data_IF_084823493051
#
_entry.id   IF_084823493051
#
_cell.length_a   1.000
_cell.length_b   1.000
_cell.length_c   1.000
_cell.angle_alpha   90.00
_cell.angle_beta   90.00
_cell.angle_gamma   90.00
#
_symmetry.space_group_name_H-M   'P 1'
#
loop_
_entity.id
_entity.type
_entity.pdbx_description
1 polymer ?
#
# COMPACT_ATOMS: atom_id res chain seq x y z
N UNK A 1 -25.37 -14.76 4.72
CA UNK A 1 -23.95 -14.43 4.24
C UNK A 1 -23.53 -13.39 3.71
N UNK A 2 -23.95 -12.88 2.51
CA UNK A 2 -23.57 -11.24 2.20
C UNK A 2 -23.13 -10.22 3.35
N UNK A 3 -24.23 -10.03 3.89
CA UNK A 3 -24.08 -8.93 5.01
C UNK A 3 -23.04 -9.77 6.03
N UNK A 4 -22.93 -10.93 6.81
CA UNK A 4 -21.91 -11.48 6.96
C UNK A 4 -20.65 -10.86 6.89
N UNK A 5 -20.10 -11.33 5.57
CA UNK A 5 -19.00 -11.73 4.71
C UNK A 5 -18.64 -9.79 4.68
N UNK A 6 -19.60 -8.60 4.25
CA UNK A 6 -19.51 -7.34 4.63
C UNK A 6 -19.11 -6.62 6.50
N UNK A 7 -19.65 -7.30 7.11
CA UNK A 7 -19.37 -6.87 8.33
C UNK A 7 -18.04 -6.97 8.76
N UNK A 8 -17.72 -8.49 8.21
CA UNK A 8 -16.29 -9.01 8.18
C UNK A 8 -14.91 -8.10 7.48
N UNK A 9 -15.32 -7.30 6.47
CA UNK A 9 -14.12 -6.97 5.73
C UNK A 9 -14.69 -5.41 6.33
N UNK A 10 -15.75 -4.80 6.50
CA UNK A 10 -15.64 -3.49 7.48
C UNK A 10 -15.02 -3.94 8.78
N UNK A 11 -14.78 -5.06 9.23
CA UNK A 11 -13.53 -4.74 10.60
C UNK A 11 -12.46 -4.76 10.70
N UNK A 12 -12.18 -5.39 9.11
CA UNK A 12 -10.64 -5.22 8.32
C UNK A 12 -10.48 -4.38 8.67
N UNK A 13 -11.27 -3.10 7.59
CA UNK A 13 -11.11 -2.02 7.27
C UNK A 13 -10.95 -0.83 8.65
N UNK A 14 -12.01 -0.70 9.50
CA UNK A 14 -11.85 -0.32 11.15
C UNK A 14 -10.90 -0.39 11.74
N UNK A 15 -9.81 -1.64 11.53
CA UNK A 15 -8.73 -1.93 12.65
C UNK A 15 -7.55 -0.93 12.08
N UNK A 16 -7.26 -0.94 10.19
CA UNK A 16 -6.62 0.03 10.49
C UNK A 16 -6.99 1.26 9.56
N UNK A 17 -7.61 1.53 9.65
CA UNK A 17 -8.02 3.18 9.61
C UNK A 17 -6.88 4.06 10.58
N UNK A 18 -6.74 4.93 9.43
CA UNK A 18 -5.45 5.67 10.38
C UNK A 18 -5.50 6.39 11.76
N UNK A 19 -6.71 7.02 11.76
CA UNK A 19 -6.90 7.20 13.40
C UNK A 19 -7.00 6.44 14.19
N UNK A 20 -7.26 4.76 13.66
CA UNK A 20 -7.38 3.85 14.57
C UNK A 20 -5.55 3.43 14.37
N UNK A 21 -4.85 3.13 13.71
CA UNK A 21 -3.36 2.67 13.67
C UNK A 21 -2.48 3.69 14.24
N UNK A 22 -2.80 4.90 14.14
CA UNK A 22 -1.74 6.35 15.00
C UNK A 22 -2.32 6.20 16.26
N UNK A 23 -3.87 6.37 16.55
CA UNK A 23 -3.78 5.99 18.17
C UNK A 23 -2.98 5.57 18.63
N UNK A 24 -3.48 4.08 18.60
CA UNK A 24 -2.43 2.71 19.14
C UNK A 24 -1.29 2.79 18.88
N UNK A 25 -0.26 3.84 18.50
CA UNK A 25 1.38 4.17 18.56
C UNK A 25 1.51 5.52 18.80
N UNK A 26 0.43 6.38 18.80
CA UNK A 26 0.57 7.68 19.35
C UNK A 26 0.11 8.07 20.74
N UNK A 27 0.54 8.22 21.44
CA UNK A 27 -0.53 8.82 22.97
C UNK A 27 0.67 9.97 23.65
N UNK A 28 -0.22 10.71 24.03
CA UNK A 28 -0.02 12.08 24.65
C UNK A 28 -0.52 12.20 26.27
N UNK A 29 0.53 12.04 27.49
CA UNK A 29 0.18 11.98 28.78
C UNK A 29 1.15 12.58 29.21
N UNK A 30 0.46 13.64 30.27
CA UNK A 30 1.44 14.26 31.67
C UNK A 30 3.08 14.65 31.12
N UNK A 31 2.96 15.45 29.77
CA UNK A 31 4.05 15.88 29.29
C UNK A 31 4.70 14.74 28.48
N UNK A 32 4.67 14.00 28.36
CA UNK A 32 5.07 12.88 27.49
C UNK A 32 4.67 12.03 26.54
N UNK A 33 5.40 11.58 25.63
CA UNK A 33 4.85 11.49 24.06
C UNK A 33 5.35 10.00 24.01
N UNK A 34 4.54 9.14 24.28
CA UNK A 34 4.46 7.80 23.36
C UNK A 34 4.75 7.66 22.71
N UNK A 35 5.02 6.72 21.25
CA UNK A 35 5.30 7.26 20.03
C UNK A 35 6.21 6.29 19.32
N UNK A 36 5.80 5.63 18.55
CA UNK A 36 6.36 4.15 17.94
C UNK A 36 7.33 3.39 18.78
N UNK A 37 6.48 3.05 20.05
CA UNK A 37 7.54 1.99 20.90
C UNK A 37 8.41 2.73 22.08
N UNK A 38 9.16 3.74 21.82
CA UNK A 38 9.45 4.95 22.58
C UNK A 38 9.11 5.78 23.27
N UNK A 39 9.07 6.23 25.06
CA UNK A 39 8.17 7.59 25.36
C UNK A 39 10.04 8.48 25.36
N UNK A 40 9.45 9.94 24.77
CA UNK A 40 9.73 10.83 24.86
C UNK A 40 9.16 12.14 26.06
N UNK A 41 10.53 12.30 26.62
CA UNK A 41 10.03 13.98 27.38
C UNK A 41 9.69 14.88 26.58
N UNK A 42 8.59 15.85 26.61
CA UNK A 42 8.33 16.94 25.53
C UNK A 42 8.89 18.16 26.21
N UNK A 43 9.65 18.06 27.17
CA UNK A 43 10.10 19.34 27.71
C UNK A 43 11.74 19.21 27.27
N UNK A 44 12.45 18.09 26.62
CA UNK A 44 13.66 17.63 25.78
C UNK A 44 13.47 17.96 24.57
N UNK A 45 12.21 18.01 23.66
CA UNK A 45 11.77 18.73 22.42
C UNK A 45 11.85 20.12 21.93
N UNK A 46 12.47 20.69 21.32
CA UNK A 46 12.20 21.90 20.97
C UNK A 46 11.39 22.11 19.78
N UNK A 47 10.87 21.41 18.51
CA UNK A 47 10.24 21.65 17.79
C UNK A 47 10.05 19.91 17.47
N UNK A 48 8.35 20.17 16.98
CA UNK A 48 7.81 18.87 16.48
C UNK A 48 7.43 19.08 15.04
N UNK A 49 8.22 18.44 14.34
CA UNK A 49 7.85 18.42 13.10
C UNK A 49 7.08 17.18 12.28
N UNK A 50 5.73 17.46 10.97
CA UNK A 50 5.28 16.60 10.93
C UNK A 50 5.15 16.48 8.91
N UNK A 51 6.24 15.25 8.99
CA UNK A 51 6.66 14.85 7.30
C UNK A 51 5.77 13.84 6.71
N UNK A 52 5.14 14.15 5.66
CA UNK A 52 4.34 12.30 5.08
C UNK A 52 4.13 12.74 3.80
N UNK A 53 4.02 11.49 2.94
CA UNK A 53 3.34 11.21 2.02
C UNK A 53 2.97 10.02 1.87
N UNK A 54 1.63 9.84 1.08
CA UNK A 54 0.98 8.72 0.52
C UNK A 54 -0.92 8.74 0.48
N UNK A 55 -1.39 7.83 0.30
CA UNK A 55 -2.90 7.75 -0.22
C UNK A 55 -3.40 8.42 1.36
N UNK A 56 -3.07 7.77 2.64
CA UNK A 56 -3.82 8.24 3.62
C UNK A 56 -2.71 9.24 4.56
N UNK A 57 -1.59 9.35 4.25
CA UNK A 57 -1.13 10.21 4.86
C UNK A 57 -1.53 11.40 5.33
N UNK A 58 -2.52 11.83 4.49
CA UNK A 58 -3.46 13.28 5.25
C UNK A 58 -4.29 12.57 6.53
N UNK A 59 -4.90 11.36 6.60
CA UNK A 59 -5.77 10.94 7.44
C UNK A 59 -5.24 10.63 8.52
N UNK A 60 -3.47 10.36 8.71
CA UNK A 60 -3.34 10.27 9.83
C UNK A 60 -2.47 11.19 10.24
N UNK A 61 -2.37 12.37 9.48
CA UNK A 61 -1.31 13.96 9.70
C UNK A 61 -2.91 14.27 11.06
N UNK A 62 -3.99 14.44 10.20
CA UNK A 62 -5.57 14.34 11.31
C UNK A 62 -5.21 14.06 12.79
N UNK A 63 -4.85 12.96 12.72
CA UNK A 63 -5.08 12.20 14.07
C UNK A 63 -3.86 12.59 14.84
N UNK A 64 -2.63 13.24 14.04
CA UNK A 64 -1.32 13.69 15.08
C UNK A 64 -2.36 14.72 14.92
N UNK A 65 -2.56 15.56 14.58
CA UNK A 65 -3.21 17.46 15.15
C UNK A 65 -4.21 16.67 16.41
N UNK A 66 -5.00 16.03 16.05
CA UNK A 66 -5.86 16.03 17.20
C UNK A 66 -5.23 15.70 18.87
N UNK A 67 -4.40 14.69 18.38
CA UNK A 67 -3.14 14.27 19.93
C UNK A 67 -2.17 15.55 19.88
N UNK A 68 -1.52 16.23 18.98
CA UNK A 68 -0.20 16.89 19.12
C UNK A 68 -1.05 18.81 19.18
N UNK A 69 -1.72 19.08 18.59
CA UNK A 69 -2.12 20.05 18.40
C UNK A 69 -1.33 21.70 18.16
N UNK A 70 -1.27 22.13 18.84
CA UNK A 70 -0.80 23.75 18.95
C UNK A 70 1.02 22.97 18.87
N UNK A 71 1.47 21.73 19.52
CA UNK A 71 2.88 21.50 19.80
C UNK A 71 3.44 21.10 18.09
N UNK A 72 2.72 21.41 17.30
CA UNK A 72 3.12 20.96 15.89
C UNK A 72 3.97 22.33 15.85
N UNK A 73 4.65 22.19 15.58
CA UNK A 73 5.76 23.40 14.89
C UNK A 73 5.51 24.05 13.28
N UNK A 74 5.72 22.84 12.19
CA UNK A 74 5.41 23.06 11.24
C UNK A 74 4.92 21.45 10.44
N UNK A 75 3.92 21.42 9.76
CA UNK A 75 4.03 20.54 8.82
C UNK A 75 3.38 20.15 7.72
N UNK A 76 4.11 18.95 6.68
CA UNK A 76 3.62 19.35 5.31
C UNK A 76 3.25 17.53 5.29
N UNK A 77 2.12 17.06 4.48
CA UNK A 77 1.94 15.93 4.06
C UNK A 77 1.16 15.92 2.21
N UNK A 78 1.87 14.92 1.63
CA UNK A 78 1.58 14.89 0.77
C UNK A 78 0.76 13.98 0.31
N UNK A 79 -0.39 14.11 -0.66
CA UNK A 79 -1.59 12.89 -0.67
C UNK A 79 -1.94 13.41 -2.23
N UNK A 80 -2.63 12.24 -2.96
CA UNK A 80 -3.72 12.02 -3.95
C UNK A 80 -4.46 12.98 -4.69
N UNK A 81 -4.40 13.54 -6.12
CA UNK A 81 -5.30 14.22 -6.06
C UNK A 81 -6.94 13.87 -5.57
N UNK A 82 -7.50 14.68 -4.95
CA UNK A 82 -8.50 14.64 -4.27
C UNK A 82 -8.71 13.94 -3.54
N UNK A 83 -7.87 13.43 -2.16
CA UNK A 83 -7.52 12.52 -1.44
C UNK A 83 -7.04 14.11 -0.13
N UNK A 84 -6.95 15.25 -0.63
CA UNK A 84 -6.85 16.26 0.48
C UNK A 84 -7.84 16.42 1.17
N UNK A 85 -7.17 16.52 2.58
CA UNK A 85 -8.17 17.14 3.97
C UNK A 85 -8.23 18.49 4.80
N UNK A 86 -9.46 18.52 5.03
CA UNK A 86 -8.52 20.00 6.47
C UNK A 86 -7.78 19.72 7.16
N UNK A 87 -6.68 20.45 7.63
CA UNK A 87 -5.73 20.35 8.36
C UNK A 87 -5.54 21.52 9.14
N UNK A 88 -4.97 21.88 10.43
CA UNK A 88 -5.33 23.05 11.05
C UNK A 88 -3.91 23.72 11.27
N UNK A 89 -2.72 22.24 11.36
CA UNK A 89 -1.38 22.19 11.88
C UNK A 89 -0.51 22.17 10.71
N UNK A 90 -0.70 21.44 9.68
CA UNK A 90 -0.06 20.82 8.75
C UNK A 90 -0.51 21.08 7.35
N UNK A 91 0.06 21.33 6.30
CA UNK A 91 -0.05 21.96 5.30
C UNK A 91 -0.46 20.60 3.94
N UNK A 92 -1.33 20.46 3.42
CA UNK A 92 -1.32 19.62 2.71
C UNK A 92 -1.64 19.66 0.77
N UNK A 93 -0.25 18.79 0.31
CA UNK A 93 0.06 19.07 -0.93
C UNK A 93 -0.90 17.89 -1.67
N UNK A 94 -1.07 18.15 -2.80
CA UNK A 94 -1.58 17.03 -4.36
C UNK A 94 -1.06 17.04 -5.11
N UNK A 95 -0.78 15.31 -5.45
CA UNK A 95 0.31 15.22 -6.79
C UNK A 95 -0.24 14.06 -7.29
N UNK A 96 0.40 13.49 -8.85
CA UNK A 96 0.24 12.37 -8.98
C UNK A 96 0.37 11.13 -8.59
N UNK A 97 -0.56 10.45 -9.53
CA UNK A 97 -0.38 8.94 -8.59
C UNK A 97 -1.40 7.72 -9.49
N UNK A 98 -0.85 7.03 -10.40
CA UNK A 98 0.38 6.58 -9.86
C UNK A 98 1.71 6.74 -10.31
N UNK A 99 1.22 7.71 -11.94
CA UNK A 99 2.58 8.13 -12.78
C UNK A 99 2.46 9.75 -12.02
N UNK A 100 4.20 9.56 -11.33
CA UNK A 100 4.17 10.90 -10.83
C UNK A 100 4.10 12.09 -11.48
N UNK A 101 4.43 13.18 -10.63
CA UNK A 101 3.80 14.93 -11.88
C UNK A 101 4.90 16.07 -11.43
N UNK A 102 4.67 17.16 -12.02
CA UNK A 102 5.46 18.21 -11.12
C UNK A 102 5.17 19.09 -10.11
N UNK A 103 4.15 18.85 -9.76
CA UNK A 103 3.41 18.80 -8.39
C UNK A 103 3.48 17.87 -7.38
N UNK A 104 4.39 16.61 -7.40
CA UNK A 104 4.87 15.50 -6.37
C UNK A 104 6.50 16.32 -6.53
N UNK A 105 6.78 16.79 -7.67
CA UNK A 105 8.43 17.02 -7.60
C UNK A 105 8.48 18.64 -6.75
N UNK A 106 7.32 19.33 -6.81
CA UNK A 106 7.24 20.45 -5.83
C UNK A 106 7.06 20.12 -4.40
N UNK A 107 6.26 19.62 -4.25
CA UNK A 107 5.99 18.95 -2.81
C UNK A 107 7.23 18.18 -2.49
N UNK A 108 7.87 17.42 -2.97
CA UNK A 108 9.20 16.83 -2.10
C UNK A 108 10.09 17.41 -2.13
N UNK A 109 10.37 18.71 -2.61
CA UNK A 109 11.05 19.64 -2.30
C UNK A 109 10.78 20.61 -1.21
N UNK A 110 9.66 20.93 -1.11
CA UNK A 110 9.10 21.82 0.39
C UNK A 110 9.48 21.00 1.13
N UNK A 111 8.43 19.30 1.18
CA UNK A 111 8.90 18.57 1.96
C UNK A 111 10.53 18.55 2.77
N UNK A 112 11.75 18.22 1.86
CA UNK A 112 13.20 18.34 2.36
C UNK A 112 13.01 19.42 2.61
N UNK A 113 12.98 20.52 2.19
CA UNK A 113 13.11 21.97 2.76
C UNK A 113 12.82 22.20 4.34
N UNK A 114 11.57 21.73 4.49
CA UNK A 114 11.20 21.60 5.99
C UNK A 114 11.57 20.46 6.84
N UNK A 115 12.24 19.49 6.44
CA UNK A 115 12.96 18.65 7.34
C UNK A 115 14.67 19.07 7.37
N UNK A 116 14.59 19.62 6.28
CA UNK A 116 16.31 20.22 6.62
C UNK A 116 16.33 21.92 7.72
N UNK A 117 15.42 22.32 7.79
CA UNK A 117 15.32 22.88 9.06
C UNK A 117 15.47 22.90 10.48
N UNK A 118 14.99 21.28 10.83
CA UNK A 118 14.91 20.23 12.09
C UNK A 118 16.53 19.84 12.63
N UNK A 119 16.59 20.17 13.56
CA UNK A 119 18.34 20.18 14.19
C UNK A 119 18.01 18.52 15.41
N UNK A 120 19.05 18.36 15.94
CA UNK A 120 19.21 17.60 17.06
C UNK A 120 18.39 17.29 18.47
N UNK A 121 17.87 18.76 18.50
CA UNK A 121 16.50 18.80 19.43
C UNK A 121 15.66 18.86 19.46
N UNK A 122 15.41 18.38 17.86
CA UNK A 122 13.70 18.55 17.45
C UNK A 122 13.36 16.79 17.19
N UNK A 123 12.24 16.92 16.96
CA UNK A 123 11.39 15.53 16.63
C UNK A 123 10.94 15.87 15.21
N UNK A 124 10.91 14.44 14.29
CA UNK A 124 10.02 14.67 13.39
C UNK A 124 9.09 13.14 13.40
N UNK A 125 8.03 13.52 12.56
CA UNK A 125 6.84 12.69 12.61
C UNK A 125 6.68 12.17 11.44
N UNK A 126 7.05 11.04 10.66
CA UNK A 126 6.99 10.53 8.86
C UNK A 126 5.42 10.12 9.36
N UNK A 127 4.76 10.26 8.05
CA UNK A 127 3.44 9.91 8.17
C UNK A 127 3.25 9.08 6.88
N UNK A 128 3.70 7.42 6.31
CA UNK A 128 4.52 7.03 5.07
C UNK A 128 3.27 6.24 5.13
N UNK A 129 2.04 6.33 3.76
CA UNK A 129 1.47 5.05 3.53
C UNK A 129 2.01 4.78 1.65
N UNK A 130 0.88 3.83 1.52
CA UNK A 130 0.44 3.53 0.13
C UNK A 130 0.92 4.72 -0.63
N UNK A 131 1.79 4.16 -2.38
CA UNK A 131 1.57 5.67 -3.11
C UNK A 131 2.58 6.58 -2.95
N UNK A 132 3.52 6.56 -1.58
CA UNK A 132 4.04 7.43 -1.43
C UNK A 132 5.31 7.71 -2.39
N UNK A 133 5.97 6.80 -2.86
CA UNK A 133 6.86 6.50 -4.15
C UNK A 133 6.70 7.82 -4.93
N UNK A 134 5.52 7.34 -5.45
CA UNK A 134 4.87 7.95 -6.89
C UNK A 134 4.93 9.67 -6.46
N UNK A 135 4.21 10.00 -4.96
CA UNK A 135 3.81 10.99 -4.61
C UNK A 135 4.90 11.70 -4.13
N UNK A 136 6.31 11.58 -4.15
CA UNK A 136 7.14 12.15 -3.75
C UNK A 136 8.40 11.80 -4.57
N UNK A 137 8.63 12.00 -6.27
CA UNK A 137 9.44 11.69 -6.83
C UNK A 137 10.63 11.80 -6.72
N UNK A 138 10.95 13.18 -6.55
CA UNK A 138 12.11 13.63 -5.83
C UNK A 138 13.30 13.24 -6.90
N UNK A 139 13.43 13.60 -7.50
CA UNK A 139 14.87 13.58 -8.72
C UNK A 139 15.93 14.01 -8.10
N UNK A 140 16.82 13.21 -8.00
CA UNK A 140 18.07 13.86 -7.79
C UNK A 140 19.15 14.96 -8.41
N UNK A 141 19.88 15.68 -8.10
CA UNK A 141 20.99 16.68 -9.04
C UNK A 141 21.02 16.09 -10.26
N UNK A 142 20.77 17.25 -11.07
CA UNK A 142 21.24 16.78 -12.16
C UNK A 142 20.06 16.10 -13.29
N UNK A 143 18.88 15.63 -12.85
CA UNK A 143 17.82 14.88 -13.17
C UNK A 143 16.80 15.29 -12.98
N UNK A 144 16.31 15.54 -13.82
CA UNK A 144 14.73 15.82 -14.53
C UNK A 144 13.68 14.69 -13.95
N UNK A 145 12.40 15.35 -14.38
CA UNK A 145 11.21 14.23 -13.76
C UNK A 145 11.33 12.75 -14.46
N UNK A 146 11.25 13.82 -16.43
CA UNK A 146 11.26 13.03 -17.23
C UNK A 146 12.06 12.18 -17.45
N UNK A 147 13.30 12.11 -17.15
CA UNK A 147 14.24 11.08 -16.79
C UNK A 147 13.68 10.15 -16.06
N UNK A 148 13.52 9.94 -15.09
CA UNK A 148 12.96 8.82 -13.79
C UNK A 148 12.01 8.32 -14.10
N UNK A 149 10.86 9.17 -15.21
CA UNK A 149 9.69 8.67 -15.49
C UNK A 149 10.07 7.46 -16.84
N UNK A 150 11.19 8.09 -17.60
CA UNK A 150 11.38 7.24 -18.69
C UNK A 150 12.10 5.89 -18.19
N UNK A 151 13.09 6.17 -17.47
CA UNK A 151 13.77 5.43 -16.47
C UNK A 151 12.93 4.17 -16.10
N UNK A 152 12.12 4.55 -15.35
CA UNK A 152 11.36 3.23 -14.72
C UNK A 152 10.18 3.08 -15.96
N UNK A 153 9.59 3.35 -17.29
CA UNK A 153 9.07 3.07 -17.91
C UNK A 153 9.45 1.57 -18.18
N UNK A 154 10.96 2.14 -18.75
CA UNK A 154 11.79 0.97 -19.43
C UNK A 154 12.01 -0.33 -18.99
N UNK A 155 11.97 0.00 -17.25
CA UNK A 155 12.73 -1.16 -16.11
C UNK A 155 11.41 -1.55 -16.59
N UNK A 156 10.01 -1.21 -16.00
CA UNK A 156 8.62 -2.06 -16.29
C UNK A 156 8.50 -2.82 -18.00
N UNK A 157 8.84 -2.31 -18.83
CA UNK A 157 9.09 -2.92 -20.52
C UNK A 157 9.91 -3.71 -20.18
N UNK A 158 11.08 -3.98 -19.39
CA UNK A 158 12.20 -4.80 -19.72
C UNK A 158 11.75 -6.52 -18.89
N UNK A 159 10.73 -5.98 -18.21
CA UNK A 159 10.01 -6.96 -16.77
C UNK A 159 10.93 -7.17 -15.52
N UNK A 160 11.61 -5.87 -15.29
CA UNK A 160 12.43 -5.51 -14.12
C UNK A 160 12.16 -6.42 -12.87
N UNK A 161 12.76 -6.40 -11.87
CA UNK A 161 11.55 -7.25 -10.35
C UNK A 161 11.62 -5.87 -9.53
N UNK A 162 10.77 -5.85 -8.24
CA UNK A 162 10.60 -4.69 -7.83
C UNK A 162 11.70 -4.12 -6.92
N UNK A 163 12.36 -5.05 -6.56
CA UNK A 163 13.72 -5.07 -5.67
C UNK A 163 14.85 -4.11 -6.86
N UNK A 164 14.72 -4.48 -8.01
CA UNK A 164 15.75 -4.31 -9.07
C UNK A 164 15.35 -2.46 -9.05
N UNK A 165 13.92 -2.43 -9.49
CA UNK A 165 13.11 -1.34 -9.98
C UNK A 165 13.41 -0.08 -8.69
N UNK A 166 13.14 -0.49 -7.40
CA UNK A 166 13.45 -0.09 -6.08
C UNK A 166 15.29 0.43 -6.15
N UNK A 167 16.25 0.09 -6.16
CA UNK A 167 17.22 -0.08 -6.44
C UNK A 167 17.68 1.32 -7.09
N UNK A 168 16.88 1.00 -8.38
CA UNK A 168 17.28 2.50 -9.19
C UNK A 168 16.84 3.59 -8.42
N UNK A 169 15.67 3.90 -8.56
CA UNK A 169 14.91 4.61 -8.24
C UNK A 169 15.33 5.12 -6.74
N UNK A 170 15.81 4.38 -5.53
CA UNK A 170 16.65 4.92 -4.49
C UNK A 170 17.67 5.73 -4.74
N UNK A 171 18.61 5.34 -5.59
CA UNK A 171 19.70 6.13 -6.67
C UNK A 171 19.44 7.16 -6.91
N UNK A 172 18.50 7.41 -7.68
CA UNK A 172 18.09 8.48 -8.64
C UNK A 172 17.32 9.58 -8.21
N UNK A 173 17.32 9.13 -6.66
CA UNK A 173 16.25 9.83 -5.25
C UNK A 173 17.41 11.42 -4.43
N UNK A 174 16.41 12.35 -4.25
CA UNK A 174 17.13 13.46 -2.82
C UNK A 174 16.15 12.75 -1.12
N UNK A 175 14.84 11.84 -1.58
CA UNK A 175 14.79 11.80 -0.76
C UNK A 175 14.13 10.51 -0.04
N UNK A 176 14.70 9.34 -1.03
CA UNK A 176 14.79 7.52 -1.12
C UNK A 176 15.37 7.22 -0.22
N UNK A 177 15.59 5.49 -0.35
CA UNK A 177 16.80 5.49 0.58
C UNK A 177 17.40 5.82 1.62
N UNK A 178 16.36 6.07 2.68
CA UNK A 178 16.90 6.83 3.84
C UNK A 178 17.50 8.40 3.84
N UNK A 179 17.41 8.89 2.54
CA UNK A 179 18.04 9.73 2.59
C UNK A 179 16.81 11.52 3.09
N UNK A 180 16.01 11.07 3.39
CA UNK A 180 14.97 11.49 4.50
C UNK A 180 15.59 12.02 5.62
N UNK A 181 15.95 10.81 5.82
CA UNK A 181 16.73 11.21 7.30
C UNK A 181 18.43 11.72 7.69
N UNK A 182 18.70 11.45 5.88
CA UNK A 182 20.22 12.03 6.03
C UNK A 182 19.83 13.71 5.97
N UNK A 183 18.97 14.07 4.95
CA UNK A 183 18.22 15.48 5.14
C UNK A 183 17.63 16.04 6.90
N UNK A 184 17.58 15.37 7.89
CA UNK A 184 16.89 15.74 8.98
C UNK A 184 17.95 16.32 10.20
N UNK A 185 19.40 16.36 9.83
CA UNK A 185 20.18 16.80 10.87
C UNK A 185 20.60 16.56 12.17
N UNK A 186 20.37 15.00 12.24
CA UNK A 186 20.57 14.75 13.70
C UNK A 186 19.21 14.58 14.42
N UNK A 187 18.16 15.70 13.95
CA UNK A 187 16.80 15.18 14.31
C UNK A 187 16.24 13.64 15.01
N UNK A 188 15.79 13.52 15.85
CA UNK A 188 14.82 12.73 16.35
C UNK A 188 13.93 12.10 15.11
N UNK A 189 13.81 10.88 14.55
CA UNK A 189 12.82 10.44 13.25
C UNK A 189 12.03 9.38 13.83
N UNK A 190 10.53 9.38 13.72
CA UNK A 190 9.74 8.63 14.02
C UNK A 190 8.93 8.44 12.80
N UNK A 191 8.98 7.62 12.45
CA UNK A 191 7.76 7.03 11.18
C UNK A 191 6.46 5.80 11.44
N UNK A 192 5.69 6.38 11.18
CA UNK A 192 4.09 5.50 11.60
C UNK A 192 3.99 5.46 10.04
N UNK A 193 3.92 4.25 9.96
CA UNK A 193 3.56 3.96 8.57
C UNK A 193 2.54 2.61 8.24
N UNK A 194 2.11 3.02 7.45
CA UNK A 194 0.72 1.91 7.04
C UNK A 194 0.91 1.32 5.40
N UNK A 195 1.42 0.22 5.82
CA UNK A 195 2.00 -0.94 4.90
C UNK A 195 1.20 -1.26 3.60
N UNK A 196 0.83 -0.89 2.34
CA UNK A 196 0.46 -1.73 1.16
C UNK A 196 1.55 -3.16 0.07
N UNK A 197 2.39 -3.22 1.28
CA UNK A 197 3.08 -3.71 0.56
C UNK A 197 3.53 -5.33 1.18
N UNK A 198 3.34 -6.62 0.58
CA UNK A 198 3.41 -7.33 1.10
C UNK A 198 4.47 -8.21 1.94
N UNK A 199 4.85 -8.57 3.14
CA UNK A 199 5.01 -8.52 4.01
C UNK A 199 5.96 -7.32 5.16
N UNK A 200 5.39 -6.20 4.15
CA UNK A 200 5.57 -4.94 5.31
C UNK A 200 7.10 -4.65 5.38
N UNK A 201 7.90 -4.87 4.09
CA UNK A 201 9.18 -4.34 3.88
C UNK A 201 9.75 -3.53 3.89
N UNK A 202 9.81 -2.15 4.80
CA UNK A 202 10.37 -1.05 5.68
C UNK A 202 11.19 -0.27 3.64
N UNK A 203 11.89 -1.45 3.46
CA UNK A 203 12.89 -0.76 2.35
C UNK A 203 12.16 -0.61 0.87
N UNK A 204 11.54 -1.57 0.83
CA UNK A 204 9.85 -1.02 -0.14
C UNK A 204 9.23 -0.02 -0.12
N UNK A 205 8.11 0.19 1.41
CA UNK A 205 7.72 1.03 1.50
C UNK A 205 7.70 2.41 1.35
N UNK A 206 7.49 3.29 -0.15
CA UNK A 206 7.53 4.26 -0.26
C UNK A 206 9.16 4.74 -0.73
N UNK A 207 9.76 3.65 -1.10
CA UNK A 207 11.26 3.19 -1.73
C UNK A 207 12.10 3.64 -0.26
N UNK A 208 11.62 3.30 1.05
CA UNK A 208 12.20 3.67 2.26
C UNK A 208 12.90 4.58 2.74
N UNK A 209 12.34 6.04 2.04
CA UNK A 209 12.36 7.18 2.63
C UNK A 209 13.18 7.12 4.02
N UNK A 210 13.16 6.54 5.17
CA UNK A 210 13.80 6.38 6.63
C UNK A 210 13.86 5.20 6.84
N UNK A 211 14.21 4.67 5.52
CA UNK A 211 14.88 3.34 6.14
C UNK A 211 16.51 3.09 5.48
N UNK A 212 17.27 2.05 5.65
CA UNK A 212 18.50 1.70 5.47
C UNK A 212 18.27 1.24 3.97
N UNK A 213 19.17 1.86 2.82
CA UNK A 213 19.24 1.14 1.58
C UNK A 213 20.57 -0.23 1.32
N UNK A 214 20.05 -1.36 0.93
CA UNK A 214 20.90 -1.94 0.70
C UNK A 214 21.48 -2.30 -0.35
N UNK A 215 21.23 -1.72 -1.64
CA UNK A 215 21.87 -1.18 -2.62
C UNK A 215 22.62 -0.42 -2.77
N UNK A 216 23.26 -0.55 -4.21
CA UNK A 216 24.56 0.35 -4.96
C UNK A 216 24.71 1.04 -5.97
N UNK A 217 25.10 2.12 -6.20
CA UNK A 217 25.70 2.40 -7.88
C UNK A 217 25.88 1.61 -8.65
N UNK A 218 26.76 0.88 -7.96
CA UNK A 218 27.32 -0.64 -9.19
C UNK A 218 26.46 -1.15 -9.12
N UNK A 219 25.42 -1.84 -8.42
CA UNK A 219 24.37 -2.69 -8.58
C UNK A 219 23.02 -1.92 -9.18
N UNK A 220 22.86 -0.46 -8.87
CA UNK A 220 22.31 0.30 -10.50
C UNK A 220 22.67 0.06 -11.96
N UNK A 221 23.82 0.08 -12.23
CA UNK A 221 24.81 -0.22 -13.61
C UNK A 221 24.27 -1.11 -13.65
N UNK A 222 24.52 -2.68 -13.03
CA UNK A 222 24.54 -3.87 -12.91
C UNK A 222 23.25 -4.57 -13.70
N UNK A 223 21.97 -3.73 -12.77
CA UNK A 223 20.73 -4.22 -13.21
C UNK A 223 20.83 -3.52 -14.88
N UNK A 224 20.75 -2.50 -15.00
CA UNK A 224 20.67 -1.84 -16.52
C UNK A 224 21.14 -2.28 -17.76
N UNK A 225 22.64 -2.90 -17.35
CA UNK A 225 23.22 -3.87 -18.23
C UNK A 225 22.77 -5.06 -18.69
N UNK A 226 22.00 -5.95 -17.38
CA UNK A 226 21.12 -7.17 -17.56
C UNK A 226 20.19 -7.23 -17.91
N UNK A 227 19.49 -6.66 -18.27
CA UNK A 227 18.06 -6.06 -18.45
C UNK A 227 18.82 -5.30 -20.02
N UNK A 228 19.62 -4.93 -20.37
CA UNK A 228 19.89 -4.63 -21.88
C UNK A 228 19.38 -3.22 -21.82
N UNK A 229 18.96 -2.52 -21.10
CA UNK A 229 18.44 -0.53 -20.93
C UNK A 229 19.65 0.26 -20.86
N UNK A 230 21.13 -0.32 -20.76
CA UNK A 230 21.97 0.81 -20.29
C UNK A 230 21.91 1.82 -20.94
N UNK A 231 22.14 1.65 -22.28
CA UNK A 231 22.61 2.88 -23.13
C UNK A 231 21.62 2.97 -23.36
N UNK A 232 19.92 2.98 -23.59
CA UNK A 232 18.27 3.13 -23.68
C UNK A 232 18.18 3.98 -22.91
N UNK A 233 18.38 4.20 -21.58
CA UNK A 233 18.32 5.01 -20.35
C UNK A 233 18.77 6.45 -20.69
N UNK A 234 18.16 7.62 -20.19
CA UNK A 234 18.24 8.81 -20.55
C UNK A 234 19.96 9.35 -20.01
N UNK A 235 20.75 9.92 -21.26
CA UNK A 235 21.81 9.79 -20.47
C UNK A 235 22.26 11.40 -18.89
N UNK A 236 21.18 11.32 -18.35
CA UNK A 236 21.72 12.20 -17.20
C UNK A 236 21.64 11.12 -16.62
N UNK A 237 20.96 10.23 -15.75
CA UNK A 237 20.52 8.67 -15.24
C UNK A 237 22.35 8.59 -15.84
N UNK A 238 22.40 7.98 -16.70
CA UNK A 238 23.58 7.64 -16.90
C UNK A 238 24.70 8.21 -16.46
N UNK A 239 25.27 9.02 -16.23
CA UNK A 239 26.21 10.10 -16.13
C UNK A 239 25.80 10.43 -14.60
N UNK A 240 24.49 10.08 -13.32
CA UNK A 240 24.46 10.37 -12.50
C UNK A 240 25.14 8.64 -11.83
N UNK A 241 24.78 8.24 -12.23
CA UNK A 241 25.22 6.07 -11.79
C UNK A 241 26.75 6.37 -11.71
N UNK A 242 27.15 6.99 -13.14
CA UNK A 242 28.66 6.49 -13.30
C UNK A 242 29.31 7.66 -12.34
N UNK A 243 28.64 8.85 -11.68
CA UNK A 243 29.29 9.85 -10.58
C UNK A 243 29.27 8.94 -9.53
N UNK A 244 28.13 8.46 -9.34
CA UNK A 244 27.73 7.52 -7.73
C UNK A 244 29.20 6.55 -7.99
N UNK A 245 29.25 5.57 -8.93
CA UNK A 245 30.42 4.38 -9.16
C UNK A 245 32.15 5.00 -8.58
N UNK A 246 32.05 5.92 -9.45
CA UNK A 246 33.27 6.68 -9.43
C UNK A 246 33.71 7.52 -7.53
N UNK A 247 32.24 7.49 -7.07
CA UNK A 247 32.43 8.43 -5.90
C UNK A 247 32.77 9.80 -5.60
N UNK A 248 32.17 10.45 -6.35
CA UNK A 248 32.34 11.71 -6.38
C UNK A 248 30.64 12.09 -5.66
N UNK A 249 29.59 11.29 -5.81
CA UNK A 249 28.79 11.57 -5.04
C UNK A 249 28.54 10.35 -4.00
N UNK A 250 28.23 10.76 -2.97
CA UNK A 250 27.83 9.60 -1.79
C UNK A 250 26.53 8.48 -2.15
N UNK A 251 26.92 7.21 -1.73
CA UNK A 251 25.90 6.26 -1.85
C UNK A 251 24.78 6.42 -1.05
N UNK A 252 23.53 6.20 -1.35
CA UNK A 252 22.72 6.16 -0.49
C UNK A 252 22.86 5.63 1.17
N UNK A 253 22.29 5.74 2.27
CA UNK A 253 22.78 5.81 3.86
C UNK A 253 22.25 3.86 3.37
N UNK A 254 23.43 3.02 4.52
CA UNK A 254 23.92 1.97 4.05
C UNK A 254 23.04 1.43 5.83
N UNK A 255 22.54 0.15 6.12
CA UNK A 255 22.78 -0.46 6.94
C UNK A 255 23.90 0.14 8.19
N UNK A 256 23.78 0.59 9.30
CA UNK A 256 24.67 0.51 10.43
C UNK A 256 25.23 2.03 10.39
N UNK A 257 24.99 3.06 8.93
CA UNK A 257 24.83 4.60 9.58
C UNK A 257 24.64 4.90 10.67
N UNK A 258 25.36 5.92 11.35
CA UNK A 258 25.03 6.40 12.16
C UNK A 258 23.70 7.55 12.53
N UNK A 259 23.25 7.99 11.06
CA UNK A 259 21.93 8.77 10.66
C UNK A 259 20.74 8.20 11.12
N UNK A 260 20.82 6.53 11.55
CA UNK A 260 19.91 5.96 11.33
C UNK A 260 19.86 5.61 13.14
N UNK A 261 20.80 5.69 14.02
CA UNK A 261 20.84 5.85 15.69
C UNK A 261 19.74 6.67 16.32
N UNK A 262 18.91 7.69 15.73
CA UNK A 262 18.10 8.08 16.41
C UNK A 262 16.49 7.91 15.49
N UNK A 263 16.77 7.16 14.75
CA UNK A 263 15.31 6.59 13.79
C UNK A 263 14.67 5.67 13.82
N UNK A 264 13.52 5.31 14.29
CA UNK A 264 12.48 4.42 14.72
C UNK A 264 11.55 4.11 13.71
N UNK A 265 11.23 3.20 12.99
CA UNK A 265 10.15 2.58 12.01
C UNK A 265 8.90 2.01 12.75
N UNK A 266 8.02 2.48 12.44
CA UNK A 266 6.97 1.64 13.11
C UNK A 266 5.84 1.32 12.10
N UNK A 267 5.58 -0.31 11.83
CA UNK A 267 4.75 -0.62 10.93
C UNK A 267 2.97 0.08 11.75
N UNK A 268 2.04 0.81 12.05
CA UNK A 268 1.26 1.02 12.42
C UNK A 268 -0.25 0.09 11.93
N UNK A 269 -0.37 0.05 10.86
CA UNK A 269 -1.32 -0.65 10.68
C UNK A 269 -0.95 -1.48 8.85
N UNK A 270 -1.11 -2.82 8.99
CA UNK A 270 -0.76 -4.34 7.74
C UNK A 270 -2.02 -4.75 7.43
N UNK A 271 -2.00 -5.70 6.39
CA UNK A 271 -3.13 -6.32 5.93
C UNK A 271 -3.05 -7.60 7.47
N UNK A 272 -1.96 -7.96 7.97
CA UNK A 272 -2.09 -9.32 8.89
C UNK A 272 -3.15 -8.51 9.81
N UNK A 273 -2.85 -7.30 10.48
CA UNK A 273 -3.77 -6.46 11.55
C UNK A 273 -5.35 -6.08 10.93
N UNK A 274 -5.32 -6.07 10.04
CA UNK A 274 -6.88 -6.39 9.02
C UNK A 274 -7.69 -7.96 8.77
N UNK A 275 -6.81 -8.47 8.44
CA UNK A 275 -7.29 -10.10 8.93
C UNK A 275 -7.69 -10.43 9.76
N UNK A 276 -6.72 -10.15 11.62
CA UNK A 276 -7.04 -10.53 12.12
C UNK A 276 -8.25 -9.96 12.90
N UNK A 277 -8.61 -8.85 12.83
CA UNK A 277 -9.98 -7.47 13.06
C UNK A 277 -10.72 -8.61 12.41
N UNK A 278 -10.39 -9.40 11.13
CA UNK A 278 -12.02 -9.99 10.29
C UNK A 278 -12.19 -11.23 10.68
N UNK A 279 -11.18 -11.81 11.51
CA UNK A 279 -11.37 -12.97 12.11
C UNK A 279 -12.06 -13.07 13.21
N UNK A 280 -11.57 -12.23 14.35
CA UNK A 280 -12.72 -11.37 15.60
C UNK A 280 -13.84 -11.32 14.90
N UNK A 281 -14.35 -10.97 13.81
CA UNK A 281 -15.45 -10.14 13.52
C UNK A 281 -16.26 -11.92 13.11
N UNK A 282 -15.55 -12.59 11.97
CA UNK A 282 -16.02 -14.05 11.93
C UNK A 282 -16.71 -14.68 12.69
N UNK A 283 -16.13 -14.73 14.33
CA UNK A 283 -16.31 -15.57 14.87
C UNK A 283 -17.45 -14.89 16.05
N UNK A 284 -17.36 -13.64 15.79
CA UNK A 284 -18.54 -12.62 16.41
C UNK A 284 -20.08 -13.33 15.85
N UNK A 285 -19.60 -13.53 14.18
CA UNK A 285 -20.45 -13.62 13.40
C UNK A 285 -20.82 -15.23 13.74
N UNK A 286 -20.66 -16.09 14.23
CA UNK A 286 -20.52 -17.54 14.46
C UNK A 286 -19.92 -18.66 13.27
N UNK A 287 -19.00 -17.63 12.76
CA UNK A 287 -17.91 -19.00 11.60
C UNK A 287 -16.51 -18.67 12.65
N UNK A 288 -16.44 -19.97 12.32
CA UNK A 288 -14.60 -20.30 12.96
C UNK A 288 -13.68 -19.80 11.76
N UNK A 289 -12.99 -18.84 11.91
CA UNK A 289 -11.95 -18.21 10.73
C UNK A 289 -10.86 -19.10 10.97
N UNK A 290 -10.13 -18.76 9.59
CA UNK A 290 -8.72 -19.53 9.35
C UNK A 290 -8.09 -18.76 8.22
N UNK A 291 -7.35 -17.88 8.72
CA UNK A 291 -6.42 -17.21 8.43
C UNK A 291 -5.22 -17.90 7.28
N UNK A 292 -5.62 -17.96 5.82
CA UNK A 292 -4.45 -19.16 5.24
C UNK A 292 -3.95 -17.88 4.80
N UNK A 293 -2.98 -16.76 4.77
CA UNK A 293 -2.11 -15.89 4.49
C UNK A 293 -2.54 -14.79 3.89
N UNK A 294 -1.59 -13.11 4.51
CA UNK A 294 -1.58 -12.13 4.26
C UNK A 294 -0.82 -11.93 3.23
N UNK A 295 -0.30 -12.84 1.84
CA UNK A 295 0.59 -12.77 1.49
C UNK A 295 0.61 -13.59 -0.08
N UNK A 296 -0.76 -13.60 -0.27
CA UNK A 296 -1.46 -14.35 -1.75
C UNK A 296 -1.07 -13.30 -2.78
N UNK A 297 -0.57 -13.73 -3.62
CA UNK A 297 0.63 -13.13 -4.93
C UNK A 297 -0.03 -14.27 -6.24
N UNK A 298 -0.05 -13.67 -7.96
CA UNK A 298 -0.10 -14.22 -8.97
C UNK A 298 -1.40 -13.71 -9.26
N UNK A 299 -1.58 -14.69 -10.55
CA UNK A 299 -3.05 -14.30 -11.62
C UNK A 299 -4.09 -14.28 -10.67
N UNK A 300 -5.17 -13.00 -10.22
CA UNK A 300 -6.28 -13.35 -9.42
C UNK A 300 -7.00 -14.33 -10.16
N UNK A 301 -7.17 -15.05 -11.17
CA UNK A 301 -8.17 -16.40 -11.59
C UNK A 301 -7.90 -17.61 -10.95
N UNK A 302 -6.54 -17.40 -11.06
CA UNK A 302 -5.99 -18.82 -10.49
C UNK A 302 -5.86 -18.71 -9.52
N UNK A 303 -5.43 -17.96 -8.32
CA UNK A 303 -5.78 -17.69 -6.98
C UNK A 303 -7.64 -18.51 -6.61
N UNK A 304 -8.20 -17.72 -7.40
CA UNK A 304 -9.43 -18.13 -7.16
C UNK A 304 -10.31 -19.35 -7.29
N UNK A 305 -9.44 -20.61 -7.85
CA UNK A 305 -9.64 -21.82 -8.08
C UNK A 305 -8.76 -22.36 -6.59
N UNK A 306 -7.80 -22.38 -6.11
CA UNK A 306 -7.06 -22.74 -5.23
C UNK A 306 -8.16 -22.34 -3.88
N UNK A 307 -8.53 -21.04 -3.74
CA UNK A 307 -9.31 -20.61 -2.97
C UNK A 307 -10.66 -21.44 -2.67
N UNK A 308 -11.31 -21.49 -3.66
CA UNK A 308 -12.58 -22.08 -3.92
C UNK A 308 -12.36 -23.54 -4.00
N UNK A 309 -11.49 -24.45 -4.15
CA UNK A 309 -10.98 -25.57 -3.98
C UNK A 309 -11.17 -25.88 -2.40
N UNK A 310 -9.97 -24.80 -1.76
CA UNK A 310 -10.29 -25.17 -0.56
C UNK A 310 -11.48 -24.89 0.50
N UNK A 311 -12.37 -24.20 0.27
CA UNK A 311 -13.84 -23.92 0.56
C UNK A 311 -15.23 -24.58 0.39
N UNK A 312 -14.27 -25.51 -1.07
CA UNK A 312 -14.93 -26.77 -1.10
C UNK A 312 -14.40 -28.09 0.12
N UNK A 313 -13.35 -28.15 0.43
CA UNK A 313 -12.61 -28.85 1.19
C UNK A 313 -13.41 -29.38 2.43
N UNK A 314 -13.49 -27.96 3.34
CA UNK A 314 -14.45 -27.60 4.34
C UNK A 314 -15.62 -27.68 3.71
N UNK A 315 -16.36 -27.52 2.77
CA UNK A 315 -17.66 -27.94 3.16
C UNK A 315 -17.73 -29.10 2.85
N UNK A 316 -17.40 -30.11 2.20
CA UNK A 316 -17.62 -31.85 1.97
C UNK A 316 -16.65 -32.44 2.81
N UNK A 317 -15.90 -31.94 3.47
CA UNK A 317 -15.04 -33.12 4.40
C UNK A 317 -14.51 -32.40 5.95
N UNK A 318 -15.19 -30.97 6.07
CA UNK A 318 -14.75 -30.21 7.17
C UNK A 318 -13.49 -29.99 7.43
N UNK A 319 -12.51 -29.92 7.06
CA UNK A 319 -11.17 -29.88 6.92
C UNK A 319 -10.74 -28.14 6.08
N UNK A 320 -9.54 -27.96 6.55
CA UNK A 320 -9.10 -27.51 7.54
C UNK A 320 -9.91 -27.52 8.73
N UNK A 321 -10.97 -27.23 8.45
CA UNK A 321 -12.07 -26.39 9.66
C UNK A 321 -13.52 -27.00 9.56
N UNK A 322 -14.37 -27.12 10.50
CA UNK A 322 -15.82 -27.57 10.23
C UNK A 322 -16.65 -26.81 9.98
N UNK A 323 -17.50 -26.17 8.82
CA UNK A 323 -18.82 -25.32 8.66
C UNK A 323 -19.20 -25.25 10.02
N UNK A 324 -20.04 -24.08 10.88
CA UNK A 324 -19.84 -23.04 9.88
C UNK A 324 -18.46 -22.35 10.07
N UNK A 325 -17.48 -21.70 8.58
CA UNK A 325 -16.07 -21.95 8.76
C UNK A 325 -16.32 -20.42 7.80
N UNK A 326 -14.74 -19.50 7.77
CA UNK A 326 -14.67 -18.16 7.36
C UNK A 326 -13.53 -18.36 7.14
N UNK A 327 -12.76 -18.85 5.77
CA UNK A 327 -11.63 -18.47 5.24
C UNK A 327 -11.29 -17.27 4.88
N UNK A 328 -10.49 -16.77 5.63
CA UNK A 328 -9.49 -15.48 5.39
C UNK A 328 -7.92 -15.08 4.50
N UNK A 329 -8.02 -14.46 3.56
CA UNK A 329 -6.90 -14.45 3.10
C UNK A 329 -6.73 -12.98 2.25
N UNK A 330 -5.30 -12.13 1.99
CA UNK A 330 -5.21 -11.26 1.13
C UNK A 330 -3.97 -11.28 1.04
N UNK A 331 -3.52 -10.12 -0.17
CA UNK A 331 -2.13 -9.55 -0.69
C UNK A 331 -2.36 -8.75 -1.52
N UNK A 332 -1.78 -8.90 -2.91
CA UNK A 332 -1.73 -7.93 -3.85
C UNK A 332 -1.55 -9.09 -5.51
N UNK A 333 -3.13 -9.40 -5.85
CA UNK A 333 -2.57 -10.42 -7.11
C UNK A 333 -2.47 -9.13 -7.98
N UNK A 334 -2.54 -10.05 -9.44
CA UNK A 334 -2.26 -9.29 -11.01
C UNK A 334 -3.36 -9.45 -11.92
N UNK A 335 -3.77 -8.90 -12.82
CA UNK A 335 -4.37 -9.80 -13.92
C UNK A 335 -3.54 -8.99 -15.54
N UNK A 336 -3.44 -10.42 -15.90
CA UNK A 336 -2.71 -10.32 -17.21
C UNK A 336 -4.00 -9.73 -18.54
N UNK A 337 -3.80 -8.17 -18.68
CA UNK A 337 -4.61 -7.70 -19.73
C UNK A 337 -4.72 -8.69 -20.95
N UNK A 338 -5.83 -9.13 -21.30
CA UNK A 338 -6.28 -9.56 -22.77
C UNK A 338 -6.73 -8.68 -23.42
N UNK A 339 -7.78 -8.28 -22.91
CA UNK A 339 -9.19 -7.88 -23.75
C UNK A 339 -9.47 -6.11 -23.26
N UNK A 340 -10.20 -5.54 -24.08
CA UNK A 340 -10.50 -4.01 -23.68
C UNK A 340 -11.73 -3.97 -22.58
N UNK A 341 -12.31 -4.67 -21.74
CA UNK A 341 -13.48 -4.54 -20.81
C UNK A 341 -12.89 -3.53 -19.25
N UNK A 342 -13.61 -3.71 -18.69
CA UNK A 342 -13.40 -3.37 -17.19
C UNK A 342 -13.76 -4.36 -16.30
N UNK A 343 -12.73 -3.43 -15.31
CA UNK A 343 -12.40 -4.37 -14.14
C UNK A 343 -11.60 -4.27 -12.80
N UNK A 344 -10.78 -5.00 -11.79
CA UNK A 344 -9.88 -5.33 -11.25
C UNK A 344 -10.08 -6.55 -10.99
N UNK A 345 -8.30 -6.78 -10.05
CA UNK A 345 -8.26 -8.02 -9.87
C UNK A 345 -9.07 -8.65 -9.02
N UNK A 346 -9.71 -8.00 -7.95
CA UNK A 346 -10.67 -8.66 -7.10
C UNK A 346 -12.23 -8.57 -7.83
N UNK A 347 -12.89 -8.34 -9.05
CA UNK A 347 -13.40 -8.31 -9.81
C UNK A 347 -13.14 -9.58 -9.99
N UNK A 348 -11.47 -9.61 -10.70
CA UNK A 348 -11.48 -11.28 -11.78
C UNK A 348 -11.52 -12.24 -11.09
N UNK A 349 -11.05 -12.19 -9.48
CA UNK A 349 -10.98 -13.27 -8.70
C UNK A 349 -12.12 -13.77 -8.58
N UNK A 350 -13.25 -12.71 -8.12
CA UNK A 350 -14.98 -13.42 -7.60
C UNK A 350 -15.36 -13.69 -9.28
N UNK A 351 -15.04 -12.94 -10.02
CA UNK A 351 -15.53 -13.72 -11.40
C UNK A 351 -15.04 -15.49 -11.69
N UNK A 352 -14.19 -15.50 -11.31
CA UNK A 352 -13.20 -16.45 -11.27
C UNK A 352 -13.50 -17.70 -10.27
N UNK A 353 -13.80 -17.10 -9.22
CA UNK A 353 -14.69 -17.63 -8.43
C UNK A 353 -16.20 -18.11 -8.00
N UNK A 354 -17.18 -17.13 -9.25
CA UNK A 354 -18.21 -17.80 -9.61
C UNK A 354 -18.15 -18.66 -10.33
N UNK A 355 -17.85 -18.88 -11.64
CA UNK A 355 -17.52 -19.82 -12.71
C UNK A 355 -17.11 -21.47 -11.40
N UNK A 356 -16.01 -21.35 -10.73
CA UNK A 356 -15.57 -22.37 -9.76
C UNK A 356 -16.91 -22.91 -8.99
N UNK A 357 -17.45 -21.84 -7.89
CA UNK A 357 -18.35 -22.42 -7.23
C UNK A 357 -20.06 -22.14 -7.87
N UNK A 358 -20.35 -22.14 -9.32
CA UNK A 358 -21.51 -22.55 -9.63
C UNK A 358 -22.37 -24.03 -9.36
N UNK A 359 -22.94 -23.76 -8.58
CA UNK A 359 -24.17 -24.84 -8.28
C UNK A 359 -23.50 -25.47 -6.83
N UNK A 360 -22.14 -24.62 -6.30
CA UNK A 360 -21.36 -25.36 -5.06
C UNK A 360 -22.66 -24.77 -3.88
N UNK A 361 -23.46 -24.95 -3.42
CA UNK A 361 -24.63 -24.43 -2.17
C UNK A 361 -23.50 -24.07 -0.97
N UNK A 362 -24.11 -23.02 -0.18
CA UNK A 362 -23.91 -22.51 0.90
C UNK A 362 -21.96 -21.83 0.93
N UNK A 363 -21.44 -21.84 0.21
CA UNK A 363 -20.44 -21.00 -0.19
C UNK A 363 -20.31 -19.61 -0.55
N UNK A 364 -20.11 -18.62 0.22
CA UNK A 364 -19.79 -17.09 -0.89
C UNK A 364 -18.87 -16.86 -0.40
N UNK A 365 -17.95 -16.29 -1.56
CA UNK A 365 -16.84 -15.22 -1.72
C UNK A 365 -17.14 -13.66 -1.58
N UNK A 366 -16.53 -13.30 -1.26
CA UNK A 366 -15.92 -11.26 -1.47
C UNK A 366 -14.58 -11.86 -1.85
N UNK A 367 -14.14 -10.54 -2.95
CA UNK A 367 -12.93 -10.27 -3.04
C UNK A 367 -13.06 -8.48 -3.43
N UNK A 368 -12.05 -7.85 -1.84
CA UNK A 368 -12.12 -6.45 -2.38
C UNK A 368 -11.06 -5.85 -1.95
N UNK A 369 -10.53 -4.58 -2.74
CA UNK A 369 -9.66 -3.69 -2.53
C UNK A 369 -10.03 -2.52 -1.35
N UNK A 370 -8.97 -2.72 -0.12
CA UNK A 370 -9.12 -2.02 1.24
C UNK A 370 -8.97 -1.06 0.49
N UNK A 371 -8.62 -0.02 -0.29
CA UNK A 371 -8.39 1.04 -0.56
C UNK A 371 -9.82 1.69 -1.26
N UNK A 372 -10.96 0.46 -1.50
CA UNK A 372 -12.36 0.89 -1.73
C UNK A 372 -12.55 0.88 -3.30
N UNK A 373 -10.90 0.48 -3.71
CA UNK A 373 -11.24 0.39 -5.43
C UNK A 373 -10.46 -0.43 -5.72
N UNK A 374 -11.27 -1.09 -6.98
CA UNK A 374 -10.74 -2.10 -7.53
C UNK A 374 -10.63 -1.85 -9.26
N UNK A 375 -9.33 -1.95 -9.70
CA UNK A 375 -9.09 -1.56 -11.24
C UNK A 375 -9.39 0.32 -11.29
N UNK A 376 -9.55 0.61 -12.59
CA UNK A 376 -10.27 1.75 -12.97
C UNK A 376 -11.92 1.87 -12.73
N UNK A 377 -11.97 1.79 -11.76
CA UNK A 377 -14.14 1.20 -11.41
C UNK A 377 -14.35 2.36 -9.76
N UNK A 378 -15.51 2.16 -9.88
CA UNK A 378 -15.97 2.98 -8.26
C UNK A 378 -16.34 1.77 -7.31
N UNK A 379 -15.83 0.45 -7.56
CA UNK A 379 -16.11 -0.99 -6.89
C UNK A 379 -14.93 -1.29 -6.67
N UNK A 380 -15.23 -1.47 -5.14
CA UNK A 380 -13.72 -1.93 -4.33
C UNK A 380 -13.85 -3.75 -4.55
N UNK A 381 -14.55 -3.83 -5.14
CA UNK A 381 -14.24 -5.19 -5.54
C UNK A 381 -16.05 -6.22 -5.88
N UNK A 382 -16.06 -7.50 -5.21
CA UNK A 382 -17.50 -8.47 -5.86
C UNK A 382 -17.78 -9.24 -5.06
N UNK A 383 -18.88 -10.03 -5.49
CA UNK A 383 -19.49 -11.17 -4.47
C UNK A 383 -19.63 -11.98 -5.46
N UNK A 384 -19.09 -13.13 -5.06
CA UNK A 384 -19.56 -14.47 -5.99
C UNK A 384 -20.43 -15.88 -5.12
N UNK A 385 -21.44 -16.24 -5.58
CA UNK A 385 -22.07 -17.16 -4.94
C UNK A 385 -22.38 -18.49 -5.71
N UNK A 386 -22.96 -19.79 -5.56
CA UNK A 386 -22.95 -20.87 -6.24
C UNK A 386 -24.51 -20.57 -7.30
N UNK A 387 -25.36 -19.31 -7.50
CA UNK A 387 -26.24 -18.53 -8.08
C UNK A 387 -25.73 -17.64 -8.85
N UNK A 388 -24.59 -17.19 -8.61
CA UNK A 388 -24.15 -16.15 -9.35
C UNK A 388 -24.04 -16.29 -11.46
N UNK A 389 -23.97 -17.58 -11.42
CA UNK A 389 -23.43 -17.72 -12.93
C UNK A 389 -24.66 -18.46 -13.42
N UNK A 390 -25.79 -18.66 -12.55
CA UNK A 390 -27.05 -18.73 -13.41
C UNK A 390 -28.06 -17.64 -13.65
N UNK A 391 -27.72 -16.97 -12.47
CA UNK A 391 -28.58 -15.05 -12.49
C UNK A 391 -27.80 -14.65 -13.67
N UNK A 392 -26.56 -14.86 -14.11
CA UNK A 392 -25.68 -14.26 -15.65
C UNK A 392 -26.38 -15.10 -16.65
N UNK A 393 -26.61 -16.06 -16.98
CA UNK A 393 -27.14 -16.71 -17.78
C UNK A 393 -28.92 -16.38 -17.79
N UNK A 394 -29.82 -16.40 -17.08
CA UNK A 394 -30.80 -15.78 -17.61
C UNK A 394 -30.89 -14.28 -17.85
N UNK A 395 -29.60 -13.11 -17.65
CA UNK A 395 -29.74 -12.43 -18.21
C UNK A 395 -29.09 -11.95 -19.67
N UNK A 396 -28.78 -13.09 -20.57
CA UNK A 396 -27.82 -13.55 -21.32
C UNK A 396 -26.56 -13.18 -21.46
N UNK A 397 -26.00 -13.23 -19.86
CA UNK A 397 -24.11 -12.85 -20.09
C UNK A 397 -23.28 -14.25 -19.96
N UNK A 398 -22.49 -14.23 -20.56
CA UNK A 398 -21.10 -15.17 -20.06
C UNK A 398 -20.48 -15.02 -19.51
N UNK A 399 -20.25 -15.73 -18.08
CA UNK A 399 -19.19 -15.04 -17.16
C UNK A 399 -17.77 -15.93 -18.08
N UNK A 400 -17.92 -16.56 -18.21
CA UNK A 400 -16.63 -17.14 -19.13
C UNK A 400 -15.63 -16.16 -20.34
N UNK A 401 -16.64 -15.56 -20.81
CA UNK A 401 -16.68 -14.36 -22.21
C UNK A 401 -16.33 -13.36 -21.16
N UNK A 402 -16.51 -12.72 -20.04
CA UNK A 402 -16.40 -11.39 -19.24
C UNK A 402 -15.34 -11.61 -18.77
N UNK A 403 -15.04 -13.23 -17.91
CA UNK A 403 -13.47 -13.32 -17.57
C UNK A 403 -12.32 -12.96 -18.39
N UNK A 404 -12.45 -13.57 -19.69
CA UNK A 404 -11.45 -13.75 -20.62
C UNK A 404 -11.26 -12.12 -21.61
N UNK A 405 -12.33 -11.62 -21.30
CA UNK A 405 -12.54 -9.89 -22.14
C UNK A 405 -12.02 -8.89 -20.73
N UNK A 406 -11.44 -9.39 -19.47
CA UNK A 406 -11.28 -8.77 -18.41
C UNK A 406 -12.07 -7.42 -18.24
N UNK A 407 -13.39 -8.28 -18.43
CA UNK A 407 -14.57 -7.48 -18.43
C UNK A 407 -15.62 -7.59 -16.91
N UNK A 408 -14.74 -8.07 -15.86
CA UNK A 408 -15.65 -8.07 -14.84
C UNK A 408 -16.58 -7.39 -14.10
N UNK A 409 -16.10 -5.92 -14.21
CA UNK A 409 -16.98 -5.00 -13.85
C UNK A 409 -18.32 -5.10 -14.27
N UNK A 410 -18.82 -4.52 -15.78
CA UNK A 410 -20.01 -5.06 -16.46
C UNK A 410 -21.01 -5.72 -15.97
N UNK A 411 -20.56 -7.14 -15.79
CA UNK A 411 -20.68 -8.68 -15.50
C UNK A 411 -21.52 -8.48 -13.87
N UNK A 412 -20.90 -7.98 -12.94
CA UNK A 412 -21.20 -8.16 -11.51
C UNK A 412 -22.00 -6.71 -11.48
N UNK A 413 -22.37 -5.81 -12.23
CA UNK A 413 -22.99 -4.53 -12.07
C UNK A 413 -24.54 -5.05 -12.53
N UNK A 414 -24.35 -5.86 -13.62
CA UNK A 414 -25.48 -6.10 -14.16
C UNK A 414 -26.65 -6.82 -13.20
N UNK A 415 -25.72 -7.93 -12.61
CA UNK A 415 -26.29 -8.77 -11.32
C UNK A 415 -26.35 -8.38 -9.89
N UNK A 416 -25.97 -6.64 -9.75
CA UNK A 416 -26.11 -6.27 -8.59
C UNK A 416 -24.78 -6.49 -7.52
N UNK A 417 -23.90 -7.21 -7.18
CA UNK A 417 -23.00 -7.98 -6.65
C UNK A 417 -21.74 -7.38 -6.37
N UNK A 418 -21.53 -6.12 -7.20
CA UNK A 418 -20.65 -5.20 -6.81
C UNK A 418 -20.51 -5.08 -5.14
N UNK A 419 -19.05 -4.85 -4.55
CA UNK A 419 -19.34 -4.16 -3.46
C UNK A 419 -18.26 -2.90 -3.52
N UNK A 420 -19.63 -1.93 -3.49
CA UNK A 420 -19.38 -0.12 -3.18
C UNK A 420 -18.72 0.33 -2.09
N UNK A 421 -17.98 0.56 -1.95
CA UNK A 421 -17.49 1.37 -0.10
C UNK A 421 -17.54 2.72 -0.53
N UNK A 422 -17.05 3.19 -1.51
CA UNK A 422 -16.56 4.48 -1.69
C UNK A 422 -15.03 4.39 -0.97
N UNK A 423 -14.53 5.98 -0.69
CA UNK A 423 -12.96 5.85 -0.55
C UNK A 423 -12.84 5.68 0.90
N UNK A 424 -12.11 4.36 1.23
CA UNK A 424 -12.43 3.94 3.00
C UNK A 424 -10.85 4.84 3.25
N UNK A 425 -9.88 5.24 2.27
CA UNK A 425 -9.08 6.32 3.11
C UNK A 425 -7.48 5.38 3.75
N UNK A 426 -7.73 4.49 3.51
CA UNK A 426 -6.88 3.22 4.33
C UNK A 426 -6.49 2.46 2.97
N UNK A 427 -4.85 1.86 3.71
CA UNK A 427 -5.04 0.89 1.69
C UNK A 427 -4.10 0.02 3.03
N UNK A 428 -4.10 -1.44 2.98
CA UNK A 428 -3.41 -2.26 2.99
C UNK A 428 -3.54 -3.59 2.20
N UNK A 429 -4.23 -3.37 0.83
CA UNK A 429 -3.85 -4.19 -0.38
C UNK A 429 -5.43 -4.88 -0.41
N UNK A 430 -5.26 -6.27 -0.80
CA UNK A 430 -6.82 -6.92 -0.68
C UNK A 430 -7.10 -7.46 0.05
N UNK A 431 -8.31 -7.83 0.58
CA UNK A 431 -8.84 -9.26 1.27
C UNK A 431 -10.17 -10.00 0.81
N UNK A 432 -9.75 -11.36 1.10
CA UNK A 432 -10.79 -12.27 0.19
C UNK A 432 -11.07 -13.25 1.62
N UNK A 433 -12.54 -13.21 1.42
CA UNK A 433 -13.29 -13.49 2.69
C UNK A 433 -14.41 -14.91 1.98
N UNK A 434 -13.85 -16.12 2.15
CA UNK A 434 -14.66 -17.31 1.74
C UNK A 434 -15.64 -17.67 3.00
N UNK A 435 -16.97 -17.32 3.27
CA UNK A 435 -18.02 -18.33 4.01
C UNK A 435 -18.35 -19.29 3.45
N UNK A 436 -18.67 -20.55 4.28
CA UNK A 436 -18.86 -21.75 4.10
C UNK A 436 -19.92 -22.20 5.33
N UNK A 437 -21.24 -22.16 4.84
CA UNK A 437 -21.87 -22.48 5.93
C UNK A 437 -22.34 -23.65 6.61
N UNK A 438 -23.23 -24.30 7.15
CA UNK A 438 -23.33 -25.69 8.00
C UNK A 438 -24.31 -26.51 7.07
#
# INVERSE_FOLDING_TARGET
MRKISKAIFDAGIRAVMPEVCVARHLNLSDGRLWIGGIDLDLDQIRHIYVAGAGKASGAMAREVEQILGSRIHDGLVITKYGHGLPLKHCRVLEAGHPVPDSAGVAGASALLDMVSEAGKDDLIVCLISGGASALTPAPADGLSLADKQDTTRQLLGCGATIHEINTIRKHLSTIKGGQLCAAANGARVVSLILSDVIGDDLDIIGSGMTAPDTGHFRECRAILERHGIWDSVPEPVQSHIRSGMDGLIPDTPKPGDPIFSRVTNQVVGSLSDALSAAAIEAENQGFAPVVLSSMIQGEAKEAAKVLCAVAREVRRFGRPVKPPACLLCGGETTVTIKGNGSGGRNMELALAGALALAGEEKILLLSAGTDGTDGPTDAAGAFADENTVSRAKALGLSAEKHLNENNAYPFFKALDDLLITGPTRTNVMDMQILLVSG
#
